data_IF_212057132830
#
_entry.id   IF_212057132830
#
_cell.length_a   1.000
_cell.length_b   1.000
_cell.length_c   1.000
_cell.angle_alpha   90.00
_cell.angle_beta   90.00
_cell.angle_gamma   90.00
#
_symmetry.space_group_name_H-M   'P 1'
#
loop_
_entity.id
_entity.type
_entity.pdbx_description
1 polymer ?
#
# COMPACT_ATOMS: atom_id res chain seq x y z
N UNK A 1 -12.20 9.32 10.43
CA UNK A 1 -12.02 8.24 9.72
C UNK A 1 -13.38 6.98 9.22
N UNK A 2 -13.06 6.77 7.71
CA UNK A 2 -14.48 5.58 7.41
C UNK A 2 -14.42 4.75 7.86
N UNK A 3 -12.95 4.43 7.72
CA UNK A 3 -12.24 2.70 8.25
C UNK A 3 -12.29 2.81 9.62
N UNK A 4 -13.35 1.79 10.18
CA UNK A 4 -13.37 1.62 11.53
C UNK A 4 -13.29 0.10 11.85
N UNK A 5 -13.55 -0.79 12.97
CA UNK A 5 -13.36 -2.49 13.42
C UNK A 5 -11.42 -2.23 13.59
N UNK A 6 -11.37 -3.39 13.01
CA UNK A 6 -10.09 -3.65 13.52
C UNK A 6 -9.28 -2.24 13.16
N UNK A 7 -9.30 -1.71 12.31
CA UNK A 7 -8.30 -1.16 11.60
C UNK A 7 -8.26 -0.03 12.94
N UNK A 8 -9.45 0.64 13.01
CA UNK A 8 -8.75 1.51 14.23
C UNK A 8 -8.73 1.39 15.28
N UNK A 9 -9.12 -0.24 16.29
CA UNK A 9 -8.09 -0.66 17.20
C UNK A 9 -7.15 -1.04 16.81
N UNK A 10 -6.43 -0.55 15.83
CA UNK A 10 -4.73 -1.27 15.74
C UNK A 10 -4.13 0.36 15.72
N UNK A 11 -5.16 1.50 15.41
CA UNK A 11 -4.41 2.95 15.53
C UNK A 11 -4.41 3.51 16.87
N UNK A 12 -5.38 2.79 17.61
CA UNK A 12 -6.07 3.65 19.29
C UNK A 12 -5.00 2.55 19.77
N UNK A 13 -4.72 1.18 19.80
CA UNK A 13 -3.49 0.85 20.66
C UNK A 13 -1.78 0.93 19.99
N UNK A 14 -1.57 1.50 18.94
CA UNK A 14 -0.41 2.19 18.59
C UNK A 14 -0.21 3.17 19.17
N UNK A 15 -1.42 4.13 19.24
CA UNK A 15 -1.49 5.46 20.10
C UNK A 15 -0.80 6.10 21.32
N UNK A 16 -1.95 4.96 21.97
CA UNK A 16 -1.64 4.19 23.69
C UNK A 16 0.14 3.83 23.88
N UNK A 17 0.72 3.43 22.85
CA UNK A 17 2.37 3.18 22.63
C UNK A 17 3.25 4.35 22.65
N UNK A 18 2.24 5.33 22.29
CA UNK A 18 3.24 6.45 21.36
C UNK A 18 3.91 6.12 20.15
N UNK A 19 3.13 5.30 19.44
CA UNK A 19 3.30 4.67 18.18
C UNK A 19 2.80 5.39 17.17
N UNK A 20 1.63 6.29 17.19
CA UNK A 20 1.06 6.53 16.03
C UNK A 20 0.21 8.27 16.80
N UNK A 21 0.16 8.77 15.88
CA UNK A 21 -1.28 10.24 15.65
C UNK A 21 -2.56 10.09 15.20
N UNK A 22 -2.88 10.30 16.36
CA UNK A 22 -4.79 10.15 15.62
C UNK A 22 -4.81 10.85 14.24
N UNK A 23 -5.71 10.54 13.30
CA UNK A 23 -6.05 11.09 11.89
C UNK A 23 -6.66 12.07 12.25
N UNK A 24 -7.02 12.65 13.55
CA UNK A 24 -8.21 13.82 13.58
C UNK A 24 -7.49 15.16 13.87
N UNK A 25 -5.74 14.43 14.13
CA UNK A 25 -4.84 15.60 14.76
C UNK A 25 -3.88 16.13 13.22
N UNK A 26 -4.21 15.45 12.25
CA UNK A 26 -3.66 15.68 11.17
C UNK A 26 -4.50 15.88 9.80
N UNK A 27 -3.76 17.62 9.44
CA UNK A 27 -4.48 18.03 8.52
C UNK A 27 -3.99 18.14 7.16
N UNK A 28 -4.64 17.96 5.71
CA UNK A 28 -3.97 18.55 5.18
C UNK A 28 -2.99 19.56 5.04
N UNK A 29 -1.86 19.58 3.93
CA UNK A 29 -1.38 20.63 3.54
C UNK A 29 -0.23 20.75 5.01
N UNK A 30 -0.08 19.30 5.63
CA UNK A 30 1.06 19.80 6.48
C UNK A 30 2.58 18.89 6.42
N UNK A 31 3.20 18.81 7.18
CA UNK A 31 4.32 17.87 7.35
C UNK A 31 3.78 16.49 7.24
N UNK A 32 3.08 16.03 7.76
CA UNK A 32 2.78 14.66 7.63
C UNK A 32 1.82 14.28 6.08
N UNK A 33 2.05 15.06 5.70
CA UNK A 33 0.68 14.60 4.41
C UNK A 33 1.76 15.25 3.05
N UNK A 34 3.42 15.72 3.28
CA UNK A 34 3.79 15.80 2.54
C UNK A 34 3.55 17.59 1.79
N UNK A 35 2.80 18.11 2.51
CA UNK A 35 2.08 19.43 1.78
C UNK A 35 1.22 19.16 0.79
N UNK A 36 0.51 17.95 0.47
CA UNK A 36 0.31 17.72 -0.43
C UNK A 36 -1.74 17.70 -0.53
N UNK A 37 -2.62 18.14 -1.59
CA UNK A 37 -4.31 19.19 -0.88
C UNK A 37 -5.30 18.10 -1.01
N UNK A 38 -4.59 16.72 -2.14
CA UNK A 38 -5.63 15.96 -2.31
C UNK A 38 -5.33 14.44 -1.71
N UNK A 39 -6.00 13.73 -1.06
CA UNK A 39 -6.00 12.11 -0.80
C UNK A 39 -5.07 12.14 0.86
N UNK A 40 -4.58 13.33 1.03
CA UNK A 40 -3.60 12.71 1.65
C UNK A 40 -4.27 13.96 3.14
N UNK A 41 -5.69 13.34 3.49
CA UNK A 41 -6.46 14.08 4.69
C UNK A 41 -6.70 13.17 5.80
N UNK A 42 -6.59 13.20 6.91
CA UNK A 42 -6.71 12.69 7.90
C UNK A 42 -5.70 11.14 7.69
N UNK A 43 -4.80 11.41 7.60
CA UNK A 43 -3.38 10.14 7.05
C UNK A 43 -2.75 9.82 8.84
N UNK A 44 -2.31 8.46 9.47
CA UNK A 44 -1.95 8.26 10.42
C UNK A 44 -0.63 8.44 10.48
N UNK A 45 0.45 8.84 10.35
CA UNK A 45 1.72 8.99 10.96
C UNK A 45 1.99 7.47 12.10
N UNK A 46 3.23 7.07 11.78
CA UNK A 46 2.84 5.92 12.29
C UNK A 46 4.36 5.34 12.50
N UNK A 47 4.66 4.47 13.73
CA UNK A 47 5.75 3.62 14.28
C UNK A 47 5.78 2.38 13.46
N UNK A 48 6.92 1.53 12.41
CA UNK A 48 6.50 0.77 12.06
C UNK A 48 6.75 -0.25 12.88
N UNK A 49 7.92 -0.31 13.90
CA UNK A 49 8.17 -1.46 15.21
C UNK A 49 7.08 -1.41 16.07
N UNK A 50 6.27 -0.39 16.83
CA UNK A 50 4.75 -0.69 17.27
C UNK A 50 3.43 -1.19 16.51
N UNK A 51 3.84 -1.04 14.97
CA UNK A 51 2.66 -2.06 14.16
C UNK A 51 2.99 -3.08 14.85
N UNK A 52 4.18 -3.80 14.55
CA UNK A 52 4.38 -4.95 14.52
C UNK A 52 3.98 -5.45 15.80
N UNK A 53 4.64 -5.07 16.75
CA UNK A 53 4.28 -5.22 18.38
C UNK A 53 2.16 -5.26 18.38
N UNK A 54 1.92 -4.45 18.06
CA UNK A 54 0.95 -4.45 18.45
C UNK A 54 -0.42 -5.30 17.80
N UNK A 55 0.46 -6.00 16.16
CA UNK A 55 -0.23 -6.79 15.29
C UNK A 55 0.09 -8.21 16.16
N UNK A 56 0.95 -8.09 16.62
CA UNK A 56 1.45 -9.79 18.10
C UNK A 56 0.54 -9.68 18.76
N UNK A 57 0.68 -8.47 19.69
CA UNK A 57 -0.31 -8.63 20.79
C UNK A 57 -1.66 -9.11 20.36
N UNK A 58 -2.26 -8.05 19.49
CA UNK A 58 -3.71 -8.63 18.99
C UNK A 58 -4.01 -10.11 18.31
N UNK A 59 -3.02 -10.41 17.72
CA UNK A 59 -2.98 -11.86 17.46
C UNK A 59 -2.70 -13.18 18.63
N UNK A 60 -1.95 -12.82 19.57
CA UNK A 60 -1.84 -13.45 20.52
C UNK A 60 -3.23 -13.81 21.32
N UNK A 61 -3.78 -12.59 21.94
CA UNK A 61 -4.96 -12.27 22.62
C UNK A 61 -5.86 -13.37 21.63
N UNK A 62 -6.30 -13.11 20.29
CA UNK A 62 -7.29 -14.03 20.03
C UNK A 62 -6.81 -15.38 19.74
N UNK A 63 -6.04 -15.81 20.45
CA UNK A 63 -5.18 -17.49 19.99
C UNK A 63 -4.81 -17.59 18.66
N UNK A 64 -4.78 -16.93 17.94
CA UNK A 64 -3.90 -17.08 16.34
C UNK A 64 -2.90 -17.71 16.37
N UNK A 65 -2.56 -18.83 15.81
CA UNK A 65 -1.68 -19.73 15.78
C UNK A 65 -0.79 -18.78 14.42
N UNK A 66 0.34 -18.17 14.65
CA UNK A 66 1.44 -17.33 13.62
C UNK A 66 2.75 -18.65 13.08
N UNK A 67 3.00 -18.44 12.36
CA UNK A 67 4.21 -19.10 11.61
C UNK A 67 4.82 -18.23 10.81
N UNK A 68 5.65 -17.54 11.15
CA UNK A 68 7.11 -16.89 10.90
C UNK A 68 7.85 -17.81 10.06
N UNK A 69 8.51 -17.13 9.16
CA UNK A 69 9.49 -17.92 7.93
C UNK A 69 8.98 -18.98 7.62
N UNK A 70 7.90 -18.90 7.34
CA UNK A 70 6.78 -20.10 6.40
C UNK A 70 6.79 -19.21 5.29
N UNK A 71 6.97 -20.09 3.98
CA UNK A 71 6.76 -19.85 2.73
C UNK A 71 5.24 -20.99 2.51
N UNK A 72 4.35 -19.71 1.71
CA UNK A 72 3.39 -20.99 0.65
C UNK A 72 3.74 -21.33 -0.62
N UNK A 73 4.24 -22.85 -0.63
CA UNK A 73 4.44 -23.36 -1.86
C UNK A 73 3.65 -23.85 -2.68
N UNK A 74 1.98 -24.50 -2.15
CA UNK A 74 1.17 -25.10 -3.18
C UNK A 74 0.02 -25.46 -2.44
N UNK A 75 -1.37 -25.18 -2.88
CA UNK A 75 -2.36 -25.77 -2.30
C UNK A 75 -2.75 -26.80 -2.98
N UNK A 76 -3.43 -27.51 -1.57
CA UNK A 76 -3.78 -28.89 -1.73
C UNK A 76 -5.19 -29.05 -2.13
N UNK A 77 -5.64 -29.50 -3.08
CA UNK A 77 -6.61 -29.63 -3.98
C UNK A 77 -7.63 -30.58 -3.70
N UNK A 78 -8.94 -30.88 -3.45
CA UNK A 78 -9.63 -31.91 -4.12
C UNK A 78 -10.72 -31.40 -4.88
N UNK A 79 -10.49 -31.82 -6.72
CA UNK A 79 -11.48 -30.84 -7.25
C UNK A 79 -11.20 -29.38 -7.51
N UNK A 80 -12.04 -28.84 -7.22
CA UNK A 80 -12.04 -27.66 -7.27
C UNK A 80 -11.83 -26.65 -5.98
N UNK A 81 -11.78 -27.79 -4.71
CA UNK A 81 -12.35 -27.42 -3.50
C UNK A 81 -10.56 -27.65 -2.71
N UNK A 82 -10.25 -26.19 -1.51
CA UNK A 82 -9.56 -26.56 -1.07
C UNK A 82 -9.40 -27.24 0.06
N UNK A 83 -8.24 -28.08 0.70
CA UNK A 83 -8.04 -28.71 1.60
C UNK A 83 -7.23 -28.36 2.61
N UNK A 84 -6.59 -27.16 2.37
CA UNK A 84 -5.01 -26.50 3.06
C UNK A 84 -4.32 -26.27 1.82
N UNK A 85 -2.49 -26.30 2.27
CA UNK A 85 -1.52 -25.69 2.01
C UNK A 85 -0.34 -26.66 2.09
N UNK A 86 0.69 -26.80 1.10
CA UNK A 86 1.64 -27.14 1.71
C UNK A 86 2.86 -25.76 1.68
N UNK A 87 3.57 -25.25 2.80
CA UNK A 87 4.45 -24.60 3.20
C UNK A 87 6.00 -25.26 3.23
N UNK A 88 6.42 -24.11 3.13
CA UNK A 88 7.80 -24.55 3.34
C UNK A 88 8.46 -23.60 4.87
N UNK A 89 9.28 -24.24 5.79
CA UNK A 89 9.85 -23.35 6.49
C UNK A 89 11.08 -24.06 6.93
N UNK A 90 12.25 -23.85 7.87
CA UNK A 90 13.41 -24.28 8.76
C UNK A 90 13.31 -26.19 8.95
N UNK A 91 11.90 -26.01 8.95
CA UNK A 91 11.62 -27.95 9.33
C UNK A 91 11.52 -28.46 8.06
N UNK A 92 11.39 -27.70 7.05
CA UNK A 92 10.99 -28.38 5.86
C UNK A 92 9.76 -28.19 4.80
N UNK A 93 9.19 -29.12 4.52
CA UNK A 93 7.75 -29.38 3.85
C UNK A 93 6.98 -29.49 5.11
N UNK A 94 5.73 -28.90 4.94
CA UNK A 94 4.61 -29.18 5.91
C UNK A 94 3.24 -28.79 5.02
N UNK A 95 2.61 -30.13 5.71
CA UNK A 95 0.96 -29.97 5.51
C UNK A 95 0.31 -29.10 6.24
N UNK A 96 -0.72 -28.02 6.03
CA UNK A 96 -1.30 -27.72 6.83
C UNK A 96 -2.86 -27.81 6.30
N UNK A 97 -3.67 -28.70 6.95
CA UNK A 97 -5.16 -28.42 6.50
C UNK A 97 -6.32 -27.61 7.43
N UNK A 98 -6.68 -26.79 5.97
CA UNK A 98 -7.65 -26.37 6.51
C UNK A 98 -9.45 -26.47 5.89
N UNK A 99 -10.45 -25.76 6.53
CA UNK A 99 -11.87 -26.03 5.50
C UNK A 99 -12.07 -24.68 4.93
N UNK A 100 -11.61 -23.62 4.94
CA UNK A 100 -11.25 -22.84 4.09
C UNK A 100 -10.08 -21.69 3.89
N UNK A 101 -9.17 -21.30 3.19
CA UNK A 101 -8.15 -20.14 2.93
C UNK A 101 -8.51 -18.95 2.56
N UNK A 102 -7.69 -18.09 3.22
CA UNK A 102 -7.74 -16.60 2.69
C UNK A 102 -6.54 -16.57 2.15
N UNK A 103 -6.54 -16.42 0.84
CA UNK A 103 -5.15 -15.77 0.05
C UNK A 103 -5.06 -14.29 0.28
N UNK A 104 -3.86 -14.10 1.30
CA UNK A 104 -4.02 -12.86 1.63
C UNK A 104 -2.22 -12.20 1.13
N UNK A 105 -1.60 -13.31 0.12
CA UNK A 105 -0.07 -13.34 -0.39
C UNK A 105 0.01 -11.83 -1.02
N UNK A 106 -1.07 -10.85 -1.39
CA UNK A 106 -0.78 -10.08 -2.16
C UNK A 106 -0.38 -10.05 -3.23
N UNK A 107 -0.43 -11.43 -4.37
CA UNK A 107 0.03 -11.83 -5.63
C UNK A 107 -1.07 -12.42 -6.03
N UNK A 108 -1.79 -13.18 -5.34
CA UNK A 108 -2.61 -13.96 -5.48
C UNK A 108 -2.16 -15.31 -5.44
N UNK A 109 -1.31 -15.47 -5.04
CA UNK A 109 -0.28 -16.96 -5.18
C UNK A 109 -0.79 -18.43 -4.92
N UNK A 110 -2.07 -18.04 -3.70
CA UNK A 110 -2.83 -19.66 -3.44
C UNK A 110 -3.94 -19.25 -4.58
N UNK A 111 -4.83 -18.33 -5.00
CA UNK A 111 -5.74 -18.27 -6.03
C UNK A 111 -5.53 -18.81 -7.06
N UNK A 112 -4.22 -18.05 -7.71
CA UNK A 112 -3.33 -18.62 -9.26
C UNK A 112 -2.84 -20.18 -8.87
N UNK A 113 -1.98 -20.52 -8.23
CA UNK A 113 -1.80 -22.49 -8.03
C UNK A 113 -2.60 -22.97 -7.85
N UNK A 114 -3.95 -22.50 -7.47
CA UNK A 114 -5.28 -23.41 -7.47
C UNK A 114 -6.04 -23.30 -8.13
N UNK A 115 -5.81 -22.66 -9.53
CA UNK A 115 -6.30 -22.70 -11.14
C UNK A 115 -7.44 -21.81 -10.99
N UNK A 116 -7.69 -20.95 -9.86
CA UNK A 116 -8.44 -19.75 -10.21
C UNK A 116 -7.83 -18.48 -11.52
N UNK A 117 -8.94 -18.40 -12.09
CA UNK A 117 -8.72 -16.98 -13.41
C UNK A 117 -8.09 -15.53 -12.76
N UNK A 118 -6.63 -15.23 -13.54
CA UNK A 118 -5.91 -13.76 -12.68
C UNK A 118 -6.22 -13.48 -13.87
N UNK A 119 -6.29 -11.38 -13.96
CA UNK A 119 -5.54 -10.48 -14.31
C UNK A 119 -4.18 -10.67 -13.89
N UNK A 120 -3.17 -10.06 -14.99
CA UNK A 120 -2.27 -9.23 -14.33
C UNK A 120 -1.98 -7.80 -14.92
N UNK A 121 -2.14 -6.86 -13.85
CA UNK A 121 -1.87 -5.25 -14.25
C UNK A 121 -3.35 -5.00 -14.74
N UNK A 122 -3.00 -4.25 -15.74
CA UNK A 122 -3.51 -3.58 -16.49
C UNK A 122 -3.56 -4.10 -17.73
N UNK A 123 -4.35 -5.39 -17.88
CA UNK A 123 -4.39 -6.19 -19.30
C UNK A 123 -4.32 -5.44 -20.34
N UNK A 124 -5.23 -4.32 -21.07
CA UNK A 124 -5.13 -3.70 -22.15
C UNK A 124 -3.91 -3.15 -22.57
N UNK A 125 -3.27 -2.27 -21.61
CA UNK A 125 -2.25 -1.83 -21.67
C UNK A 125 -0.74 -2.66 -21.77
N UNK A 126 -0.77 -3.75 -21.09
CA UNK A 126 0.14 -4.62 -20.89
C UNK A 126 1.58 -3.77 -20.07
N UNK A 127 1.00 -3.38 -18.77
CA UNK A 127 1.82 -2.61 -17.62
C UNK A 127 1.11 -3.08 -16.30
N UNK A 128 2.42 -2.57 -15.05
CA UNK A 128 1.56 -2.37 -13.52
C UNK A 128 2.50 -1.10 -13.27
N UNK A 129 1.56 -1.23 -12.07
CA UNK A 129 2.19 0.34 -11.77
C UNK A 129 3.28 0.31 -11.01
N UNK A 130 4.20 1.26 -11.03
CA UNK A 130 5.64 0.77 -10.54
C UNK A 130 5.59 0.61 -9.31
N UNK A 131 6.97 -0.22 -9.11
CA UNK A 131 7.49 -0.89 -7.66
C UNK A 131 8.37 0.70 -7.14
N UNK A 132 8.45 0.80 -5.37
CA UNK A 132 9.18 1.29 -4.52
C UNK A 132 9.40 1.03 -3.73
N UNK A 133 10.75 1.75 -3.30
CA UNK A 133 11.60 1.28 -2.12
C UNK A 133 11.79 2.75 -1.69
N UNK A 134 10.97 2.31 -0.40
CA UNK A 134 10.33 3.55 0.76
C UNK A 134 11.52 3.74 2.03
N UNK A 135 11.72 4.63 2.36
CA UNK A 135 12.99 4.90 3.63
C UNK A 135 12.73 5.90 4.37
N UNK A 136 13.42 5.48 5.56
CA UNK A 136 13.80 6.18 6.51
C UNK A 136 14.68 7.23 6.52
N UNK A 137 14.49 8.36 6.95
CA UNK A 137 15.65 9.24 7.36
C UNK A 137 15.75 9.88 8.73
N UNK A 138 16.33 9.91 9.48
CA UNK A 138 16.22 10.70 10.94
C UNK A 138 17.31 11.71 11.06
N UNK A 139 17.37 12.74 11.96
CA UNK A 139 18.23 13.34 12.75
C UNK A 139 18.26 14.92 11.31
N UNK A 140 16.92 15.03 11.36
CA UNK A 140 16.65 16.10 10.59
C UNK A 140 15.93 17.25 11.80
N UNK A 141 16.78 18.50 10.93
CA UNK A 141 16.28 19.80 12.04
C UNK A 141 14.65 20.05 10.97
N UNK A 142 13.49 19.63 11.54
CA UNK A 142 12.84 19.33 11.38
C UNK A 142 11.93 21.05 11.05
N UNK A 143 12.41 22.13 12.03
CA UNK A 143 12.24 23.46 12.53
C UNK A 143 12.58 24.24 11.31
N UNK A 144 13.86 24.02 10.69
CA UNK A 144 14.51 24.37 9.56
C UNK A 144 14.08 24.18 7.99
N UNK A 145 13.84 23.06 8.34
CA UNK A 145 13.12 22.26 6.78
C UNK A 145 11.22 22.73 6.90
N UNK A 146 11.07 23.14 7.75
CA UNK A 146 9.64 23.59 7.97
C UNK A 146 9.28 24.88 7.43
N UNK A 147 10.34 25.59 7.88
CA UNK A 147 10.40 27.25 7.76
C UNK A 147 10.93 27.52 6.10
N UNK A 148 11.87 26.59 5.81
CA UNK A 148 12.57 26.54 3.82
C UNK A 148 10.98 26.62 3.39
N UNK A 149 10.03 25.33 3.61
CA UNK A 149 9.51 25.14 2.65
C UNK A 149 8.12 26.73 2.72
N UNK A 150 7.90 27.06 4.14
CA UNK A 150 6.69 27.53 4.51
C UNK A 150 7.57 29.26 3.43
N UNK A 151 8.76 29.26 3.56
CA UNK A 151 9.24 31.08 2.60
C UNK A 151 9.24 30.60 1.07
N UNK A 152 8.82 29.16 0.77
CA UNK A 152 9.29 28.71 -1.01
C UNK A 152 7.67 28.29 -0.73
N UNK A 153 6.57 28.57 -0.08
CA UNK A 153 5.16 27.85 -0.15
C UNK A 153 4.62 28.22 -1.79
N UNK A 154 5.03 29.49 -2.65
CA UNK A 154 4.35 30.41 -3.69
C UNK A 154 4.88 29.19 -4.78
N UNK A 155 5.96 28.42 -4.21
CA UNK A 155 7.06 27.62 -5.63
C UNK A 155 6.38 26.11 -5.65
N UNK A 156 5.40 25.89 -4.93
CA UNK A 156 4.57 24.97 -5.21
C UNK A 156 3.90 24.32 -6.31
N UNK A 157 3.87 23.53 -7.44
CA UNK A 157 3.42 23.74 -8.30
C UNK A 157 2.45 23.20 -8.30
N UNK A 158 1.38 24.04 -9.15
CA UNK A 158 -0.52 23.84 -8.75
C UNK A 158 -0.73 23.64 -10.29
N UNK A 159 -1.73 22.56 -9.98
CA UNK A 159 -2.60 22.52 -11.57
C UNK A 159 -3.87 22.80 -10.91
N UNK A 160 -4.43 23.36 -11.79
CA UNK A 160 -6.08 23.32 -11.19
C UNK A 160 -6.40 24.04 -9.83
N UNK A 161 -5.30 25.12 -9.52
CA UNK A 161 -5.33 25.48 -7.98
C UNK A 161 -4.50 24.46 -6.86
N UNK A 162 -4.51 23.19 -7.34
CA UNK A 162 -3.87 22.53 -6.20
C UNK A 162 -2.64 21.99 -6.66
N UNK A 163 -2.19 22.29 -5.65
CA UNK A 163 -0.55 21.37 -4.70
C UNK A 163 -0.71 19.56 -5.52
N UNK A 164 0.01 19.59 -6.44
CA UNK A 164 0.05 17.95 -7.21
C UNK A 164 1.58 17.73 -6.60
N UNK A 165 2.59 18.62 -6.71
CA UNK A 165 3.74 18.07 -6.88
C UNK A 165 5.04 18.96 -5.46
N UNK A 166 5.21 17.91 -4.55
CA UNK A 166 6.05 18.69 -3.24
C UNK A 166 7.15 18.87 -4.21
N UNK A 167 8.12 19.93 -3.19
CA UNK A 167 9.40 20.13 -3.36
C UNK A 167 10.39 19.83 -4.55
N UNK A 168 9.28 20.22 -6.15
CA UNK A 168 10.29 20.23 -7.24
C UNK A 168 11.16 21.30 -7.72
N UNK A 169 11.71 22.46 -6.66
CA UNK A 169 12.36 23.40 -6.90
C UNK A 169 13.88 23.02 -6.36
N UNK A 170 13.85 21.31 -5.28
CA UNK A 170 15.43 21.26 -4.85
C UNK A 170 15.19 20.72 -5.66
N UNK A 171 14.37 19.49 -6.67
CA UNK A 171 14.84 18.41 -7.45
C UNK A 171 15.46 19.27 -9.13
N UNK A 172 14.38 20.18 -9.01
CA UNK A 172 15.15 21.23 -10.20
C UNK A 172 16.75 21.50 -9.94
N UNK A 173 17.02 22.27 -8.97
CA UNK A 173 18.13 23.18 -8.90
C UNK A 173 19.42 21.01 -8.50
N UNK A 174 19.03 20.64 -8.39
CA UNK A 174 19.93 19.16 -8.16
C UNK A 174 19.85 18.95 -9.57
N UNK A 175 18.90 18.73 -10.68
CA UNK A 175 19.45 18.93 -12.39
C UNK A 175 20.12 19.96 -12.72
N UNK A 176 20.20 21.21 -12.10
CA UNK A 176 20.90 22.18 -13.13
C UNK A 176 22.06 21.35 -12.25
N UNK A 177 22.62 21.38 -11.68
CA UNK A 177 23.38 21.01 -10.63
C UNK A 177 23.98 19.12 -11.56
N UNK A 178 23.51 18.69 -12.64
CA UNK A 178 23.61 17.11 -12.60
C UNK A 178 23.81 16.40 -11.18
N UNK A 179 23.02 16.50 -10.23
CA UNK A 179 23.16 15.61 -9.23
C UNK A 179 21.63 14.57 -9.26
N UNK A 180 21.10 15.17 -10.65
CA UNK A 180 19.68 14.20 -10.25
C UNK A 180 19.53 14.02 -11.86
N UNK A 181 19.46 12.69 -12.60
CA UNK A 181 19.27 12.31 -13.73
C UNK A 181 17.48 11.33 -13.89
N UNK A 182 16.92 10.99 -12.88
CA UNK A 182 16.15 10.40 -12.07
C UNK A 182 14.94 10.94 -13.22
N UNK A 183 14.04 10.21 -13.25
CA UNK A 183 12.77 10.97 -13.64
C UNK A 183 11.92 11.55 -13.25
N UNK A 184 11.65 11.43 -11.76
CA UNK A 184 10.91 12.08 -11.05
C UNK A 184 11.13 13.79 -11.01
N UNK A 185 10.14 14.07 -11.05
CA UNK A 185 10.01 15.79 -10.95
C UNK A 185 9.99 16.65 -9.25
N UNK A 186 9.56 15.72 -8.16
CA UNK A 186 9.58 15.48 -7.50
C UNK A 186 9.70 14.87 -6.07
N UNK A 187 9.78 15.40 -4.95
CA UNK A 187 10.32 14.49 -3.65
C UNK A 187 8.70 14.46 -3.11
N UNK A 188 9.04 13.06 -2.55
CA UNK A 188 7.50 12.75 -1.42
C UNK A 188 8.76 12.53 0.19
N UNK A 189 8.07 13.70 1.03
CA UNK A 189 8.69 13.66 2.45
C UNK A 189 7.70 14.08 3.15
N UNK A 190 7.32 12.40 3.62
CA UNK A 190 6.26 13.06 4.92
C UNK A 190 6.80 12.48 6.50
N UNK A 191 6.54 13.77 7.46
CA UNK A 191 6.92 13.65 8.63
C UNK A 191 6.64 12.23 9.52
N UNK A 192 7.51 11.72 10.16
CA UNK A 192 7.19 10.79 11.07
C UNK A 192 6.78 10.97 12.22
N UNK A 193 6.14 10.22 13.26
CA UNK A 193 6.04 10.26 14.90
C UNK A 193 6.79 11.14 15.62
N UNK A 194 8.22 10.57 15.42
CA UNK A 194 9.02 11.58 16.43
C UNK A 194 9.54 12.69 15.22
N UNK A 195 9.97 13.63 16.03
CA UNK A 195 10.66 15.22 15.02
C UNK A 195 11.57 15.20 14.43
N UNK A 196 12.60 14.61 14.33
CA UNK A 196 13.82 14.27 13.91
C UNK A 196 13.45 13.31 12.38
N UNK A 197 12.40 12.45 12.42
CA UNK A 197 11.84 11.52 11.92
C UNK A 197 11.25 11.51 10.53
N UNK A 198 11.57 11.58 9.40
CA UNK A 198 10.71 11.39 8.23
C UNK A 198 11.10 10.23 7.24
N UNK A 199 10.04 10.09 6.06
CA UNK A 199 10.13 9.13 5.57
C UNK A 199 9.78 9.16 4.26
N UNK A 200 10.58 9.20 3.39
CA UNK A 200 10.51 9.14 1.51
C UNK A 200 10.07 8.26 0.64
N UNK A 201 9.27 8.51 -0.17
CA UNK A 201 8.44 8.20 -1.08
C UNK A 201 8.45 8.36 -2.14
N UNK A 202 9.64 8.31 -2.44
CA UNK A 202 10.46 9.21 -4.17
C UNK A 202 10.62 8.06 -4.93
N UNK A 203 11.54 6.93 -4.87
CA UNK A 203 11.74 5.53 -5.87
C UNK A 203 10.96 5.38 -6.61
N UNK A 204 11.26 5.21 -7.93
CA UNK A 204 10.35 4.94 -8.91
C UNK A 204 10.75 3.25 -10.00
N UNK A 205 10.24 2.37 -9.43
CA UNK A 205 11.04 1.13 -10.31
C UNK A 205 9.89 0.61 -11.16
N UNK A 206 9.98 0.81 -12.54
CA UNK A 206 8.79 0.20 -13.54
C UNK A 206 9.04 -1.10 -14.25
N UNK A 207 8.18 -1.39 -14.26
CA UNK A 207 8.46 -3.35 -15.23
C UNK A 207 8.74 -4.28 -14.50
N UNK A 208 7.97 -4.15 -13.00
CA UNK A 208 8.73 -4.89 -11.91
C UNK A 208 7.34 -6.65 -12.12
N UNK A 209 7.92 -7.51 -12.26
CA UNK A 209 6.89 -8.58 -12.62
C UNK A 209 7.01 -9.14 -10.99
N UNK A 210 6.04 -8.46 -9.81
CA UNK A 210 5.88 -9.09 -8.62
C UNK A 210 5.81 -10.85 -8.23
N UNK A 211 5.27 -11.04 -9.42
CA UNK A 211 5.47 -13.09 -9.89
C UNK A 211 6.55 -13.51 -9.60
N UNK A 212 7.80 -13.08 -10.35
CA UNK A 212 9.59 -13.35 -11.04
C UNK A 212 10.01 -12.98 -9.70
N UNK A 213 11.06 -14.19 -9.10
CA UNK A 213 12.08 -13.78 -8.19
C UNK A 213 13.28 -12.80 -8.52
N UNK A 214 13.29 -13.17 -10.16
CA UNK A 214 14.96 -12.21 -11.04
C UNK A 214 14.43 -10.94 -11.24
N UNK A 215 12.96 -10.54 -11.44
CA UNK A 215 12.76 -8.78 -11.87
C UNK A 215 11.90 -8.61 -10.00
N UNK A 216 11.81 -8.72 -8.94
CA UNK A 216 12.12 -8.97 -7.84
C UNK A 216 13.71 -8.62 -7.46
N UNK A 217 14.55 -9.44 -7.50
CA UNK A 217 16.00 -9.72 -7.39
C UNK A 217 16.06 -7.79 -7.76
N UNK A 218 16.37 -7.64 -8.78
CA UNK A 218 16.10 -6.65 -9.50
C UNK A 218 15.34 -5.15 -8.46
N UNK A 219 14.30 -5.58 -8.79
CA UNK A 219 13.64 -3.98 -7.98
C UNK A 219 14.08 -3.68 -6.71
N UNK A 220 14.74 -4.91 -6.00
CA UNK A 220 15.41 -4.45 -4.74
C UNK A 220 16.41 -3.84 -4.82
N UNK A 221 17.73 -4.24 -5.69
CA UNK A 221 18.86 -3.31 -6.09
C UNK A 221 18.37 -2.04 -6.64
N UNK A 222 17.72 -1.92 -7.11
CA UNK A 222 17.48 -1.06 -8.25
C UNK A 222 17.36 0.22 -7.20
N UNK A 223 15.91 -0.47 -6.21
CA UNK A 223 15.39 0.57 -5.44
C UNK A 223 16.10 1.19 -4.60
N UNK A 224 17.33 0.49 -4.02
CA UNK A 224 17.98 0.71 -2.86
C UNK A 224 19.57 1.99 -3.61
N UNK A 225 19.24 1.74 -4.83
CA UNK A 225 20.42 2.22 -5.18
C UNK A 225 19.27 3.84 -5.42
N UNK A 226 18.03 3.79 -6.06
CA UNK A 226 17.51 4.94 -6.13
C UNK A 226 17.36 5.61 -4.40
N UNK A 227 17.22 4.81 -3.58
CA UNK A 227 16.66 5.28 -2.02
C UNK A 227 18.38 6.30 -2.12
N UNK A 228 19.80 5.81 -2.20
CA UNK A 228 21.47 6.16 -1.83
C UNK A 228 21.12 7.39 -2.19
N UNK A 229 20.82 7.56 -3.89
CA UNK A 229 20.98 8.45 -5.31
C UNK A 229 19.86 10.04 -4.32
N UNK A 230 18.21 9.56 -3.67
CA UNK A 230 17.30 10.15 -3.47
C UNK A 230 18.69 10.87 -2.14
N UNK A 231 18.62 10.02 -1.21
CA UNK A 231 19.06 10.29 -0.07
C UNK A 231 20.21 11.85 -0.19
N UNK A 232 21.12 11.35 -0.90
CA UNK A 232 22.73 12.26 -1.32
C UNK A 232 21.92 13.37 -1.66
N UNK A 233 20.89 13.79 -2.31
CA UNK A 233 19.68 14.80 -2.92
C UNK A 233 19.95 15.37 -1.73
N UNK A 234 18.25 14.51 -0.95
CA UNK A 234 18.36 15.50 -0.10
C UNK A 234 19.03 15.91 1.06
N UNK A 235 20.40 15.83 1.15
CA UNK A 235 21.87 15.91 1.94
C UNK A 235 22.13 17.08 1.81
N UNK A 236 22.19 17.20 0.37
CA UNK A 236 22.76 18.47 -0.16
C UNK A 236 21.91 19.64 -0.47
N UNK A 237 20.49 19.33 -0.84
CA UNK A 237 19.46 20.30 -1.47
C UNK A 237 18.65 20.43 -0.52
N UNK A 238 18.50 20.01 0.11
CA UNK A 238 16.48 20.07 1.47
C UNK A 238 17.03 21.03 2.56
N UNK A 239 16.60 22.09 3.11
CA UNK A 239 17.56 22.96 4.49
C UNK A 239 17.37 21.51 5.74
N UNK A 240 17.38 21.85 6.36
CA UNK A 240 17.32 20.83 7.46
C UNK A 240 18.20 19.65 7.30
N UNK A 241 18.25 18.88 6.05
CA UNK A 241 18.55 17.77 5.82
C UNK A 241 20.21 17.46 6.37
N UNK A 242 20.99 18.58 5.94
CA UNK A 242 22.92 18.26 5.79
C UNK A 242 23.26 17.10 7.17
N UNK A 243 22.36 17.07 7.86
CA UNK A 243 22.93 16.38 9.00
C UNK A 243 22.17 14.60 9.27
N UNK A 244 21.47 15.01 8.17
CA UNK A 244 20.33 13.63 8.54
C UNK A 244 21.35 12.29 7.80
N UNK A 245 20.37 11.27 8.44
CA UNK A 245 21.14 9.78 8.61
C UNK A 245 19.93 9.01 7.50
N UNK A 246 20.22 7.95 6.32
CA UNK A 246 19.26 6.99 6.36
C UNK A 246 19.58 6.25 7.25
N UNK A 247 18.39 6.14 7.92
CA UNK A 247 18.18 5.14 8.93
C UNK A 247 17.83 3.50 8.87
N UNK A 248 17.09 3.00 7.52
CA UNK A 248 16.11 2.45 6.78
C UNK A 248 16.10 2.34 5.47
N UNK A 249 15.72 1.39 4.60
CA UNK A 249 15.49 0.90 3.37
C UNK A 249 14.09 -0.13 3.94
N UNK A 250 12.86 0.11 3.26
CA UNK A 250 12.10 -1.28 3.60
C UNK A 250 12.40 -2.22 3.48
N UNK A 251 12.00 -3.66 4.54
CA UNK A 251 12.37 -4.57 4.36
C UNK A 251 12.17 -5.34 3.19
N UNK A 252 11.24 -5.09 2.10
CA UNK A 252 11.01 -5.76 1.08
C UNK A 252 10.80 -4.30 0.19
N UNK A 253 10.84 -4.35 -1.39
CA UNK A 253 10.05 -3.56 -2.49
C UNK A 253 8.75 -3.35 -2.52
N UNK A 254 8.18 -2.42 -2.25
CA UNK A 254 6.84 -2.26 -2.39
C UNK A 254 6.10 -2.45 -3.88
N UNK A 255 5.60 -3.34 -3.41
CA UNK A 255 4.95 -3.82 -4.75
C UNK A 255 3.40 -3.18 -4.87
N UNK A 256 3.18 -2.12 -5.83
CA UNK A 256 1.78 -1.51 -6.07
C UNK A 256 0.41 -2.64 -6.47
N UNK A 257 0.86 -3.56 -7.70
CA UNK A 257 0.08 -3.91 -8.32
C UNK A 257 0.26 -5.26 -8.83
N UNK A 258 -0.19 -6.39 -9.16
CA UNK A 258 0.20 -7.43 -9.84
C UNK A 258 -1.03 -8.53 -9.87
N UNK A 259 -1.22 -9.36 -9.95
CA UNK A 259 -2.34 -9.87 -9.76
C UNK A 259 -3.79 -9.47 -9.33
N UNK A 260 -4.78 -9.97 -9.95
CA UNK A 260 -6.24 -9.76 -9.56
C UNK A 260 -7.21 -10.82 -9.91
N UNK A 261 -7.73 -11.63 -9.23
CA UNK A 261 -8.81 -12.82 -9.22
C UNK A 261 -10.12 -12.27 -9.85
N UNK A 262 -10.28 -13.24 -10.68
CA UNK A 262 -11.33 -12.83 -11.33
C UNK A 262 -12.40 -13.69 -10.23
N UNK A 263 -12.90 -12.63 -9.41
CA UNK A 263 -14.38 -12.88 -8.49
C UNK A 263 -15.83 -12.71 -8.95
N UNK A 264 -16.62 -13.04 -8.42
CA UNK A 264 -18.00 -13.11 -8.55
C UNK A 264 -18.16 -12.01 -8.72
N UNK A 265 -17.75 -10.52 -8.07
CA UNK A 265 -17.97 -9.41 -8.51
C UNK A 265 -16.56 -8.66 -8.90
N UNK A 266 -16.57 -7.91 -9.41
CA UNK A 266 -15.63 -7.01 -10.32
C UNK A 266 -15.71 -5.54 -9.86
N UNK A 267 -14.95 -4.95 -8.98
CA UNK A 267 -15.14 -3.36 -8.68
C UNK A 267 -14.05 -3.02 -10.29
N UNK A 268 -15.17 -1.91 -10.53
CA UNK A 268 -14.78 -1.23 -11.62
C UNK A 268 -14.10 0.33 -10.82
N UNK A 269 -13.62 1.24 -11.83
CA UNK A 269 -13.48 2.41 -11.84
C UNK A 269 -14.79 3.42 -11.52
N UNK A 270 -15.31 3.14 -12.36
CA UNK A 270 -16.82 3.94 -12.41
C UNK A 270 -17.86 3.15 -11.32
N UNK A 271 -17.24 2.53 -10.35
CA UNK A 271 -18.38 2.27 -9.18
C UNK A 271 -17.42 2.75 -8.51
N UNK A 272 -16.64 3.32 -8.15
CA UNK A 272 -16.10 4.23 -7.29
C UNK A 272 -16.02 5.64 -7.19
N UNK A 273 -15.97 5.99 -8.94
CA UNK A 273 -16.63 7.59 -9.41
C UNK A 273 -17.70 7.95 -9.08
N UNK A 274 -19.14 6.66 -9.40
CA UNK A 274 -20.26 7.47 -9.17
C UNK A 274 -20.31 7.15 -7.40
N UNK A 275 -19.42 6.45 -6.67
CA UNK A 275 -20.08 6.29 -5.18
C UNK A 275 -20.91 5.24 -5.12
N UNK A 276 -21.12 4.50 -5.57
CA UNK A 276 -21.77 3.40 -5.75
C UNK A 276 -21.45 2.51 -4.16
N UNK A 277 -22.66 2.28 -3.46
CA UNK A 277 -22.80 1.40 -2.44
C UNK A 277 -23.76 0.39 -2.69
N UNK A 278 -23.16 -0.75 -3.11
CA UNK A 278 -24.34 -2.24 -3.23
C UNK A 278 -24.44 -2.52 -1.76
N UNK A 279 -25.64 -3.55 -1.90
CA UNK A 279 -26.05 -3.72 -0.71
C UNK A 279 -25.27 -4.75 0.09
N UNK A 280 -24.74 -5.84 -0.63
CA UNK A 280 -23.22 -7.00 0.15
C UNK A 280 -22.02 -6.16 0.20
N UNK A 281 -21.88 -4.98 0.22
CA UNK A 281 -20.70 -3.87 0.46
C UNK A 281 -20.19 -4.47 1.51
N UNK A 282 -18.82 -4.89 1.54
CA UNK A 282 -17.81 -5.68 3.55
C UNK A 282 -17.48 -4.29 3.65
N UNK A 283 -17.32 -3.43 3.07
CA UNK A 283 -16.31 -2.16 3.67
C UNK A 283 -17.34 -0.92 2.92
N UNK A 284 -17.03 0.71 3.19
CA UNK A 284 -16.95 1.84 2.80
C UNK A 284 -15.90 2.06 2.97
N UNK A 285 -15.46 3.13 1.23
CA UNK A 285 -14.15 3.56 1.61
C UNK A 285 -14.58 4.68 0.99
N UNK A 286 -13.93 6.11 1.26
CA UNK A 286 -13.42 7.54 0.55
C UNK A 286 -12.11 7.90 -0.47
N UNK A 287 -11.43 6.71 -0.18
CA UNK A 287 -9.99 6.80 -0.73
C UNK A 287 -10.35 7.22 -2.21
N UNK A 288 -9.31 8.26 -2.34
CA UNK A 288 -9.62 8.66 -4.32
C UNK A 288 -8.98 7.35 -4.85
N UNK A 289 -9.16 7.23 -6.36
CA UNK A 289 -8.19 6.28 -7.38
C UNK A 289 -7.14 7.00 -7.30
N UNK A 290 -5.64 6.48 -7.00
CA UNK A 290 -4.44 6.99 -6.58
C UNK A 290 -3.53 5.80 -8.01
N UNK A 291 -3.29 6.36 -9.05
CA UNK A 291 -2.71 5.46 -10.38
C UNK A 291 -1.26 6.18 -10.86
N UNK A 292 -0.25 5.07 -10.48
CA UNK A 292 0.99 5.50 -11.01
C UNK A 292 1.58 5.09 -12.83
N UNK A 293 1.45 5.75 -13.92
CA UNK A 293 2.23 5.47 -14.70
C UNK A 293 1.20 4.70 -15.67
N UNK A 294 -0.32 5.17 -15.82
CA UNK A 294 -0.96 4.65 -16.71
C UNK A 294 -0.83 4.84 -18.23
N UNK A 295 -0.29 6.30 -18.31
CA UNK A 295 -0.08 6.56 -19.78
C UNK A 295 1.49 7.20 -19.85
N UNK A 296 2.53 5.93 -19.34
CA UNK A 296 3.99 5.98 -19.50
C UNK A 296 4.66 6.08 -17.73
N UNK A 297 6.20 6.04 -17.78
CA UNK A 297 6.13 6.22 -16.77
C UNK A 297 6.26 7.33 -16.22
N UNK A 298 5.89 8.25 -16.23
CA UNK A 298 6.09 9.97 -15.78
C UNK A 298 4.95 10.58 -15.36
N UNK A 299 3.30 9.37 -15.60
CA UNK A 299 1.66 9.57 -15.39
C UNK A 299 1.78 9.45 -13.65
N UNK A 300 1.24 10.10 -13.47
CA UNK A 300 0.25 9.92 -11.99
C UNK A 300 -0.81 10.54 -12.29
N UNK A 301 -2.26 9.63 -12.04
CA UNK A 301 -3.76 9.99 -12.35
C UNK A 301 -3.94 10.11 -10.89
N UNK A 302 -5.29 11.21 -10.58
CA UNK A 302 -5.73 11.12 -8.87
C UNK A 302 -6.90 11.35 -9.22
N UNK A 303 -8.23 10.58 -9.16
CA UNK A 303 -8.98 10.93 -9.82
C UNK A 303 -9.97 10.52 -8.66
N UNK A 304 -11.08 11.95 -8.32
CA UNK A 304 -11.44 11.73 -7.51
C UNK A 304 -13.56 11.39 -7.56
N UNK A 305 -14.30 10.91 -6.89
CA UNK A 305 -15.75 10.63 -7.14
C UNK A 305 -15.72 12.01 -7.75
N UNK A 306 -17.05 11.44 -8.82
CA UNK A 306 -18.14 12.52 -9.38
C UNK A 306 -19.49 12.74 -8.46
N UNK A 307 -19.60 11.45 -7.38
CA UNK A 307 -20.83 11.60 -6.52
C UNK A 307 -20.67 11.05 -5.41
N UNK A 308 -21.11 11.37 -4.40
CA UNK A 308 -21.00 10.81 -3.55
C UNK A 308 -19.89 11.37 -2.62
N UNK A 309 -19.42 11.27 -0.85
CA UNK A 309 -18.16 11.66 -0.25
C UNK A 309 -17.70 9.89 -0.41
N UNK A 310 -18.47 8.94 -0.83
CA UNK A 310 -17.68 6.98 -0.06
C UNK A 310 -18.04 6.62 -1.20
N UNK A 311 -17.63 5.39 -1.69
CA UNK A 311 -18.35 4.14 -2.28
C UNK A 311 -17.74 2.77 -1.69
N UNK A 312 -18.67 2.06 -1.97
CA UNK A 312 -19.06 0.45 -1.24
C UNK A 312 -17.96 -0.85 -2.13
N UNK A 313 -17.14 -1.59 -1.42
CA UNK A 313 -16.66 -2.95 -2.08
C UNK A 313 -18.03 -3.62 -1.88
N UNK A 314 -18.18 -4.72 -2.97
CA UNK A 314 -18.58 -5.75 -2.63
C UNK A 314 -18.33 -7.33 -2.33
N UNK A 315 -19.06 -7.74 -1.30
CA UNK A 315 -18.37 -9.08 -1.56
C UNK A 315 -17.64 -10.09 -1.94
N UNK A 316 -18.62 -10.18 -2.95
CA UNK A 316 -18.28 -10.82 -4.53
C UNK A 316 -17.03 -10.53 -5.10
N UNK A 317 -16.18 -9.31 -5.05
CA UNK A 317 -14.80 -9.07 -5.21
C UNK A 317 -13.68 -10.13 -4.49
N UNK A 318 -14.05 -10.96 -3.04
CA UNK A 318 -13.54 -11.62 -1.98
C UNK A 318 -13.42 -12.99 -2.71
N UNK A 319 -14.35 -13.30 -3.85
CA UNK A 319 -14.82 -15.25 -4.23
C UNK A 319 -14.20 -15.47 -5.39
N UNK A 320 -12.93 -15.97 -5.59
CA UNK A 320 -12.91 -16.47 -6.61
C UNK A 320 -14.00 -17.52 -7.64
N UNK A 321 -13.85 -16.65 -8.84
CA UNK A 321 -14.60 -18.37 -9.12
C UNK A 321 -14.17 -19.36 -9.53
N UNK A 322 -14.75 -20.49 -9.38
CA UNK A 322 -14.22 -21.65 -9.64
C UNK A 322 -13.72 -22.31 -8.59
N UNK A 323 -13.19 -21.79 -7.64
CA UNK A 323 -12.06 -22.12 -6.43
C UNK A 323 -13.39 -22.13 -5.09
N UNK A 324 -13.72 -23.46 -4.29
CA UNK A 324 -14.14 -23.40 -3.29
C UNK A 324 -13.34 -23.50 -2.21
N UNK A 325 -14.34 -22.89 -1.16
CA UNK A 325 -13.47 -22.48 0.53
C UNK A 325 -12.40 -21.99 0.38
N UNK A 326 -11.95 -20.80 -0.73
CA UNK A 326 -11.03 -19.44 -1.01
C UNK A 326 -12.02 -18.43 -0.67
N UNK A 327 -10.98 -17.67 -0.41
CA UNK A 327 -11.30 -16.09 -0.19
C UNK A 327 -9.78 -15.77 -0.37
N UNK A 328 -10.17 -14.18 -1.32
CA UNK A 328 -8.77 -13.13 -1.62
C UNK A 328 -8.94 -12.28 -0.65
N UNK A 329 -8.03 -11.57 -0.04
CA UNK A 329 -7.91 -10.26 0.44
C UNK A 329 -6.67 -9.62 0.12
N UNK A 330 -6.62 -8.53 0.75
CA UNK A 330 -5.68 -7.22 0.21
C UNK A 330 -6.27 -6.86 -1.35
N UNK A 331 -4.39 -6.30 -1.83
CA UNK A 331 -4.85 -5.44 -3.45
C UNK A 331 -4.81 -6.67 -4.50
N UNK A 332 -4.92 -7.85 -4.27
CA UNK A 332 -5.52 -8.96 -5.21
C UNK A 332 -6.68 -9.54 -5.36
N UNK A 333 -7.54 -8.92 -4.67
CA UNK A 333 -9.16 -9.52 -5.12
C UNK A 333 -9.95 -8.49 -6.80
N UNK A 334 -10.57 -9.23 -6.63
CA UNK A 334 -11.55 -9.01 -8.03
C UNK A 334 -11.32 -7.56 -8.16
N UNK A 335 -10.96 -6.40 -9.11
CA UNK A 335 -10.99 -5.51 -9.18
C UNK A 335 -10.41 -4.93 -10.62
N UNK A 336 -10.17 -3.78 -11.43
CA UNK A 336 -9.84 -3.57 -12.58
C UNK A 336 -8.72 -2.72 -11.94
N UNK A 337 -7.49 -2.38 -12.78
CA UNK A 337 -6.12 -1.99 -12.27
C UNK A 337 -6.30 -0.66 -11.71
N UNK A 338 -7.57 0.04 -12.21
CA UNK A 338 -7.79 1.46 -11.40
C UNK A 338 -8.73 1.24 -10.33
N UNK A 339 -9.43 0.76 -10.14
CA UNK A 339 -10.08 0.53 -9.02
C UNK A 339 -9.54 0.02 -7.77
N UNK A 340 -8.34 -1.11 -8.19
CA UNK A 340 -7.38 -1.46 -7.14
C UNK A 340 -6.56 0.43 -6.66
N UNK A 341 -6.28 1.21 -6.92
CA UNK A 341 -5.40 1.89 -6.98
C UNK A 341 -5.90 2.85 -5.77
N UNK A 342 -7.22 2.36 -5.29
CA UNK A 342 -8.13 3.71 -4.48
C UNK A 342 -8.68 2.55 -3.15
N UNK A 343 -7.95 1.28 -3.53
CA UNK A 343 -8.50 0.00 -2.79
C UNK A 343 -7.31 -0.58 -1.85
N UNK A 344 -5.97 -0.45 -2.33
CA UNK A 344 -4.82 -0.76 -2.27
C UNK A 344 -4.26 -0.30 -1.00
N UNK A 345 -4.29 0.69 -0.63
CA UNK A 345 -3.79 1.31 0.50
C UNK A 345 -4.72 0.79 1.95
N UNK A 346 -3.63 0.83 3.10
CA UNK A 346 -3.65 0.27 4.33
C UNK A 346 -4.57 0.26 5.01
N UNK A 347 -5.84 0.89 4.99
CA UNK A 347 -7.21 1.09 5.68
C UNK A 347 -7.89 0.19 5.22
N UNK A 348 -8.49 0.14 3.49
CA UNK A 348 -9.17 -0.65 3.08
C UNK A 348 -8.64 -1.80 3.06
N UNK A 349 -7.32 -2.09 2.94
CA UNK A 349 -6.79 -3.75 2.93
C UNK A 349 -6.99 -4.18 3.91
N UNK A 350 -7.07 -3.71 5.60
CA UNK A 350 -7.20 -4.04 6.73
C UNK A 350 -8.89 -4.32 6.56
N UNK A 351 -9.35 -3.54 5.93
CA UNK A 351 -11.58 -3.84 6.08
C UNK A 351 -11.40 -5.29 5.33
N UNK A 352 -11.11 -5.01 4.14
CA UNK A 352 -10.94 -6.05 3.69
C UNK A 352 -10.73 -7.54 4.43
N UNK A 353 -9.47 -7.94 4.47
CA UNK A 353 -9.16 -8.37 5.83
C UNK A 353 -10.10 -8.91 6.58
N UNK A 354 -10.16 -8.48 7.87
CA UNK A 354 -11.68 -8.55 8.37
C UNK A 354 -12.63 -8.73 8.10
N UNK A 355 -13.17 -8.44 7.22
CA UNK A 355 -14.63 -8.64 6.42
C UNK A 355 -13.87 -10.62 5.62
N UNK A 356 -13.01 -10.76 5.22
CA UNK A 356 -12.11 -12.28 5.04
C UNK A 356 -12.47 -13.23 6.08
N UNK A 357 -11.79 -12.33 7.27
CA UNK A 357 -11.96 -13.26 8.46
C UNK A 357 -13.22 -13.73 9.06
N UNK A 358 -14.38 -12.63 8.71
CA UNK A 358 -15.94 -12.81 9.32
C UNK A 358 -16.63 -14.15 8.04
N UNK A 359 -16.15 -13.76 6.55
CA UNK A 359 -17.15 -14.83 6.10
C UNK A 359 -16.37 -16.17 6.41
N UNK A 360 -14.97 -16.66 6.27
CA UNK A 360 -14.07 -17.36 6.72
C UNK A 360 -15.32 -18.15 7.93
N UNK A 361 -15.37 -17.42 8.73
CA UNK A 361 -15.83 -17.80 10.32
C UNK A 361 -17.58 -18.40 10.01
N UNK A 362 -18.14 -17.26 9.50
CA UNK A 362 -19.32 -17.96 9.05
C UNK A 362 -19.46 -19.12 8.41
N UNK A 363 -18.98 -19.26 7.44
CA UNK A 363 -19.22 -20.22 6.36
C UNK A 363 -18.87 -21.56 7.23
N UNK A 364 -17.83 -21.32 8.05
CA UNK A 364 -17.80 -22.94 9.21
C UNK A 364 -18.60 -22.77 9.99
N UNK A 365 -19.39 -22.14 10.63
CA UNK A 365 -20.68 -22.41 11.20
C UNK A 365 -21.45 -22.75 10.62
N UNK A 366 -22.04 -22.69 9.07
CA UNK A 366 -22.96 -22.80 8.87
C UNK A 366 -22.94 -24.37 7.72
N UNK A 367 -21.86 -25.01 8.13
CA UNK A 367 -21.77 -26.49 7.71
C UNK A 367 -21.84 -27.68 8.66
#
# INVERSE_FOLDING_TARGET
MIIRGLFEEVVDRMIEKGGAIHPSEVRKKTAYTSWIEKGHDHVTPFKTETLKLVLDEMLEEARVKVLYHTTFVQPVLHGCNIKGAIVFSKAGFEKINAKVVIDATGDADVAYRAGAACEYGNNQLGIVQPATMFFHISNVDSAKLEADIEANKDNFYRKDGVNYRSFHWWVEKARENGDWDFERTSLGLFKGVDDDEWFVNTSRINGVDATNNESLTYAEREGRKQADMIFRMIKKYVPGCENAKLTETASTIGIRESRHVEGDYRLEVDDILEGEVPEDSIMVCANSVDIHGRFGPKSNEYLTMRKGEYYGVPYGCLVPKKIENLLVAGRSISASSEAAGAIRVTPPVMAIGQAAGVAAALSIKEQ
#
